data_IF_566316478122
#
_entry.id   IF_566316478122
#
_cell.length_a   1.000
_cell.length_b   1.000
_cell.length_c   1.000
_cell.angle_alpha   90.00
_cell.angle_beta   90.00
_cell.angle_gamma   90.00
#
_symmetry.space_group_name_H-M   'P 1'
#
loop_
_entity.id
_entity.type
_entity.pdbx_description
1 polymer ?
#
# COMPACT_ATOMS: atom_id res chain seq x y z
N UNK A 1 -9.77 6.82 4.29
CA UNK A 1 -9.27 6.20 3.67
C UNK A 1 -8.69 6.76 2.55
N UNK A 2 -7.54 6.49 1.55
CA UNK A 2 -6.75 6.61 0.57
C UNK A 2 -8.45 5.89 -0.43
N UNK A 3 -8.68 6.16 -1.25
CA UNK A 3 -10.13 4.97 -1.98
C UNK A 3 -9.05 4.71 -2.92
N UNK A 4 -9.43 3.59 -3.62
CA UNK A 4 -8.71 2.14 -5.09
C UNK A 4 -8.45 3.54 -6.24
N UNK A 5 -9.25 4.26 -6.27
CA UNK A 5 -9.15 5.23 -6.97
C UNK A 5 -7.95 6.01 -6.96
N UNK A 6 -7.25 6.55 -5.62
CA UNK A 6 -5.93 6.97 -5.46
C UNK A 6 -5.46 6.11 -5.60
N UNK A 7 -4.82 4.95 -4.99
CA UNK A 7 -4.25 3.97 -5.45
C UNK A 7 -3.88 3.33 -6.53
N UNK A 8 -4.93 3.51 -7.65
CA UNK A 8 -4.89 3.33 -8.93
C UNK A 8 -4.06 4.54 -9.68
N UNK A 9 -4.23 5.39 -9.08
CA UNK A 9 -3.73 6.76 -9.73
C UNK A 9 -2.36 6.71 -9.40
N UNK A 10 -1.85 6.71 -8.32
CA UNK A 10 -0.39 6.17 -7.94
C UNK A 10 0.46 5.36 -8.60
N UNK A 11 -0.41 3.99 -8.62
CA UNK A 11 0.00 3.12 -9.01
C UNK A 11 0.69 3.24 -10.58
N UNK A 12 -0.41 4.24 -11.37
CA UNK A 12 -0.45 4.22 -12.89
C UNK A 12 1.21 5.32 -12.80
N UNK A 13 1.30 5.81 -12.07
CA UNK A 13 2.42 6.81 -12.21
C UNK A 13 3.96 6.33 -12.16
N UNK A 14 3.42 5.40 -11.31
CA UNK A 14 4.82 4.16 -10.68
C UNK A 14 4.61 3.36 -12.35
N UNK A 15 4.07 2.98 -12.27
CA UNK A 15 4.20 1.75 -13.89
C UNK A 15 4.40 2.82 -15.14
N UNK A 16 4.35 3.86 -15.12
CA UNK A 16 4.87 5.04 -16.34
C UNK A 16 6.11 4.72 -16.12
N UNK A 17 7.15 5.08 -15.18
CA UNK A 17 8.51 4.63 -14.59
C UNK A 17 8.77 3.68 -14.59
N UNK A 18 8.22 2.63 -14.16
CA UNK A 18 9.08 1.15 -13.67
C UNK A 18 9.20 0.24 -14.99
N UNK A 19 7.43 0.05 -15.94
CA UNK A 19 7.65 -1.20 -16.54
C UNK A 19 8.65 -1.02 -17.36
N UNK A 20 9.28 0.19 -18.31
CA UNK A 20 10.21 0.96 -18.86
C UNK A 20 9.63 -0.04 -20.73
N UNK A 21 10.42 -0.85 -21.02
CA UNK A 21 9.87 -2.09 -22.24
C UNK A 21 8.73 -2.29 -22.12
N UNK A 22 8.61 -2.76 -20.40
CA UNK A 22 7.03 -3.86 -20.79
C UNK A 22 5.92 -3.62 -20.63
N UNK A 23 6.17 -2.09 -20.76
CA UNK A 23 5.01 -0.80 -20.64
C UNK A 23 4.03 -1.41 -21.77
N UNK A 24 2.86 -2.15 -21.47
CA UNK A 24 1.58 -2.28 -22.08
C UNK A 24 0.34 -2.22 -21.29
N UNK A 25 -0.51 -2.90 -22.45
CA UNK A 25 -2.15 -2.58 -21.80
C UNK A 25 -2.50 -4.25 -20.86
N UNK A 26 -1.88 -4.86 -21.12
CA UNK A 26 -1.88 -5.97 -20.41
C UNK A 26 -1.04 -5.97 -19.15
N UNK A 27 0.41 -5.62 -19.02
CA UNK A 27 0.64 -4.87 -17.75
C UNK A 27 0.33 -4.27 -16.54
N UNK A 28 -0.55 -3.42 -17.56
CA UNK A 28 -1.18 -2.28 -16.54
C UNK A 28 -2.37 -2.61 -16.12
N UNK A 29 -2.90 -3.54 -16.69
CA UNK A 29 -4.18 -4.53 -15.99
C UNK A 29 -3.80 -5.27 -15.17
N UNK A 30 -2.22 -5.75 -15.23
CA UNK A 30 -1.12 -6.43 -14.26
C UNK A 30 -1.38 -5.77 -12.76
N UNK A 31 -0.29 -3.98 -13.32
CA UNK A 31 -0.63 -3.18 -11.88
C UNK A 31 -1.41 -2.89 -11.30
N UNK A 32 -2.67 -2.05 -12.25
CA UNK A 32 -4.25 -2.18 -11.16
C UNK A 32 -4.85 -3.49 -11.03
N UNK A 33 -4.51 -4.82 -11.16
CA UNK A 33 -5.06 -5.53 -10.72
C UNK A 33 -4.67 -5.97 -9.02
N UNK A 34 -3.26 -5.95 -9.07
CA UNK A 34 -2.27 -6.28 -7.61
C UNK A 34 -2.44 -5.22 -6.70
N UNK A 35 -2.88 -3.93 -7.13
CA UNK A 35 -3.23 -2.84 -6.24
C UNK A 35 -4.41 -2.70 -5.94
N UNK A 36 -5.98 -3.09 -6.45
CA UNK A 36 -6.93 -3.42 -5.84
C UNK A 36 -7.09 -4.91 -5.38
N UNK A 37 -6.62 -5.77 -5.13
CA UNK A 37 -6.34 -6.97 -4.53
C UNK A 37 -6.55 -7.08 -3.30
N UNK A 38 -5.38 -6.29 -2.66
CA UNK A 38 -5.53 -6.11 -0.80
C UNK A 38 -7.03 -6.15 -0.56
N UNK A 39 -7.93 -5.05 -1.24
CA UNK A 39 -9.43 -4.31 -0.41
C UNK A 39 -10.22 -5.54 -0.84
N UNK A 40 -9.95 -6.80 -0.91
CA UNK A 40 -10.57 -8.14 -1.09
C UNK A 40 -11.15 -8.33 0.59
N UNK A 41 -9.49 -8.16 1.12
CA UNK A 41 -9.68 -8.32 2.66
C UNK A 41 -10.65 -7.84 3.89
N UNK A 42 -11.60 -6.73 2.82
CA UNK A 42 -12.97 -6.62 3.22
C UNK A 42 -13.80 -7.47 3.08
N UNK A 43 -13.78 -8.37 2.61
CA UNK A 43 -15.12 -9.38 2.61
C UNK A 43 -14.47 -10.17 3.45
N UNK A 44 -13.64 -10.50 4.15
CA UNK A 44 -13.42 -11.54 5.43
C UNK A 44 -13.83 -10.86 6.56
N UNK A 45 -14.67 -9.77 6.74
CA UNK A 45 -15.00 -8.61 7.89
C UNK A 45 -16.02 -10.01 8.75
N UNK A 46 -16.80 -10.59 8.27
CA UNK A 46 -17.70 -11.40 8.86
C UNK A 46 -17.06 -12.67 9.46
N UNK A 47 -15.88 -13.11 8.80
CA UNK A 47 -15.59 -13.93 10.00
C UNK A 47 -14.12 -13.72 10.43
N UNK A 48 -13.66 -12.48 10.76
CA UNK A 48 -12.53 -12.31 10.81
C UNK A 48 -12.55 -10.98 11.36
N UNK A 49 -12.55 -10.64 12.63
CA UNK A 49 -12.37 -8.76 13.24
C UNK A 49 -11.44 -8.37 12.50
N UNK A 50 -10.86 -7.07 12.40
CA UNK A 50 -9.87 -6.68 11.73
C UNK A 50 -9.60 -7.07 10.50
N UNK A 51 -9.41 -7.71 10.17
CA UNK A 51 -9.54 -8.35 8.68
C UNK A 51 -9.18 -7.23 7.71
N UNK A 52 -10.12 -6.48 7.54
CA UNK A 52 -9.85 -5.29 6.48
C UNK A 52 -8.33 -4.51 7.01
N UNK A 53 -7.01 -4.05 6.49
CA UNK A 53 -5.99 -3.34 6.57
C UNK A 53 -5.11 -4.37 7.19
N UNK A 54 -5.45 -5.92 7.42
CA UNK A 54 -4.67 -7.08 7.78
C UNK A 54 -4.26 -7.76 6.62
N UNK A 55 -4.78 -8.54 6.32
CA UNK A 55 -4.78 -9.73 5.35
C UNK A 55 -3.81 -9.05 4.21
N UNK A 56 -4.61 -8.23 3.65
CA UNK A 56 -3.91 -7.75 2.02
C UNK A 56 -2.79 -6.53 1.93
N UNK A 57 -2.84 -5.85 3.40
CA UNK A 57 -2.27 -4.29 3.47
C UNK A 57 -1.05 -4.70 5.06
N UNK A 58 0.06 -5.95 4.99
CA UNK A 58 0.95 -5.98 5.33
C UNK A 58 1.97 -6.22 4.27
N UNK A 59 3.37 -6.29 4.78
CA UNK A 59 4.39 -6.14 4.73
C UNK A 59 5.13 -7.79 4.50
N UNK A 60 4.76 -8.54 5.13
CA UNK A 60 5.28 -9.69 5.53
C UNK A 60 4.85 -10.64 3.66
N UNK A 61 3.68 -10.58 3.25
CA UNK A 61 3.39 -11.02 2.39
C UNK A 61 4.05 -10.90 0.89
N UNK A 62 4.34 -9.49 0.78
CA UNK A 62 4.65 -8.92 -0.38
C UNK A 62 6.73 -9.31 -0.50
N UNK A 63 7.29 -8.92 1.10
CA UNK A 63 8.37 -9.54 1.42
C UNK A 63 8.62 -11.03 0.73
N UNK A 64 7.95 -11.67 1.34
CA UNK A 64 7.82 -13.27 1.12
C UNK A 64 7.88 -13.73 -0.15
N UNK A 65 7.05 -12.73 -0.72
CA UNK A 65 6.79 -13.26 -2.52
C UNK A 65 7.75 -11.97 -3.07
N UNK A 66 8.67 -11.48 -2.64
CA UNK A 66 9.77 -10.86 -3.18
C UNK A 66 11.14 -11.67 -2.98
N UNK A 67 11.21 -12.16 -1.73
CA UNK A 67 12.14 -13.06 -1.57
C UNK A 67 12.29 -14.65 -2.57
N UNK A 68 11.17 -14.96 -2.57
CA UNK A 68 11.01 -16.16 -3.61
C UNK A 68 11.05 -15.82 -4.80
N UNK A 69 10.36 -14.96 -5.48
CA UNK A 69 10.68 -13.89 -6.53
C UNK A 69 12.54 -14.16 -7.17
N UNK A 70 13.02 -13.11 -5.67
CA UNK A 70 14.51 -12.87 -5.65
C UNK A 70 15.27 -14.57 -6.19
N UNK A 71 15.32 -15.28 -5.19
CA UNK A 71 15.95 -16.69 -5.09
C UNK A 71 15.57 -17.23 -6.57
N UNK A 72 14.82 -17.78 -6.61
CA UNK A 72 14.13 -18.17 -8.04
C UNK A 72 14.96 -17.40 -9.04
N UNK A 73 14.33 -16.29 -9.59
CA UNK A 73 15.63 -15.38 -10.53
C UNK A 73 17.02 -15.14 -10.68
N UNK A 74 17.64 -15.40 -9.03
CA UNK A 74 18.80 -14.42 -9.11
C UNK A 74 19.81 -16.08 -8.74
N UNK A 75 19.00 -16.46 -7.94
CA UNK A 75 20.22 -17.14 -6.67
C UNK A 75 19.69 -18.87 -7.39
N UNK A 76 19.03 -19.18 -8.12
CA UNK A 76 18.86 -20.42 -8.71
C UNK A 76 19.65 -20.63 -9.84
N UNK A 77 20.67 -21.62 -10.24
CA UNK A 77 21.20 -22.32 -11.41
C UNK A 77 20.01 -22.25 -12.66
N UNK A 78 19.02 -22.75 -11.80
CA UNK A 78 17.79 -22.94 -13.15
C UNK A 78 16.42 -22.16 -12.71
N UNK A 79 16.21 -20.85 -13.28
CA UNK A 79 14.99 -20.53 -12.64
C UNK A 79 13.67 -21.62 -13.31
N UNK A 80 12.51 -21.61 -12.73
CA UNK A 80 11.46 -22.24 -12.58
C UNK A 80 10.34 -21.15 -13.44
N UNK A 81 10.36 -19.96 -12.57
CA UNK A 81 9.81 -18.80 -13.48
C UNK A 81 10.17 -18.36 -15.14
N UNK A 82 11.34 -18.24 -15.74
CA UNK A 82 11.80 -17.94 -16.75
C UNK A 82 11.94 -18.99 -17.61
N UNK A 83 11.35 -20.50 -17.14
CA UNK A 83 11.11 -21.62 -17.71
C UNK A 83 9.73 -21.43 -18.38
N UNK A 84 8.83 -20.35 -17.60
CA UNK A 84 7.14 -20.69 -18.06
C UNK A 84 7.02 -19.15 -17.93
N UNK A 85 7.82 -18.08 -18.50
CA UNK A 85 7.23 -16.45 -18.28
C UNK A 85 8.40 -16.02 -19.00
N UNK A 86 8.55 -15.39 -19.79
CA UNK A 86 9.38 -14.30 -20.58
C UNK A 86 10.10 -12.97 -19.16
N UNK A 87 11.53 -12.63 -19.58
CA UNK A 87 11.59 -11.75 -18.79
C UNK A 87 11.01 -10.27 -18.26
N UNK A 88 10.19 -10.50 -19.58
CA UNK A 88 9.21 -9.14 -19.09
C UNK A 88 8.34 -9.21 -18.16
N UNK A 89 7.24 -10.74 -17.92
CA UNK A 89 6.52 -10.75 -16.74
C UNK A 89 7.22 -10.76 -15.72
N UNK A 90 8.70 -11.37 -15.44
CA UNK A 90 9.38 -11.19 -14.25
C UNK A 90 9.65 -9.87 -14.25
N UNK A 91 9.78 -8.60 -15.30
CA UNK A 91 9.71 -7.65 -14.90
C UNK A 91 8.22 -6.89 -14.43
N UNK A 92 7.00 -7.23 -14.66
CA UNK A 92 5.91 -6.65 -14.22
C UNK A 92 5.69 -7.98 -13.08
N UNK A 93 6.07 -8.57 -12.40
CA UNK A 93 5.86 -9.08 -11.28
C UNK A 93 6.64 -8.07 -10.33
N UNK A 94 8.13 -8.15 -10.22
CA UNK A 94 8.64 -7.08 -9.36
C UNK A 94 8.00 -5.14 -9.75
N UNK A 95 7.64 -4.82 -10.29
CA UNK A 95 6.61 -3.84 -10.14
C UNK A 95 5.63 -3.76 -9.46
N UNK A 96 4.92 -4.73 -10.17
CA UNK A 96 3.64 -5.18 -9.25
C UNK A 96 4.09 -5.43 -7.74
N UNK A 97 5.00 -6.04 -7.24
CA UNK A 97 5.47 -6.06 -5.69
C UNK A 97 5.93 -4.89 -5.13
N UNK A 98 6.46 -4.27 -6.10
CA UNK A 98 6.35 -2.51 -5.92
C UNK A 98 5.87 -1.60 -5.73
N UNK A 99 4.69 -1.85 -6.35
CA UNK A 99 3.39 -1.26 -6.75
C UNK A 99 2.66 -1.58 -5.69
N UNK A 100 2.09 -2.58 -5.10
CA UNK A 100 1.97 -3.00 -3.94
C UNK A 100 2.18 -2.63 -3.16
N UNK A 101 3.53 -2.73 -2.73
CA UNK A 101 4.26 -2.16 -1.08
C UNK A 101 3.75 -0.59 -1.13
N UNK A 102 4.55 0.25 -2.33
CA UNK A 102 4.39 1.80 -1.81
C UNK A 102 3.30 2.18 -2.63
N UNK A 103 1.96 2.03 -3.44
CA UNK A 103 0.87 2.64 -3.93
C UNK A 103 -0.23 2.26 -3.27
N UNK A 104 0.12 0.97 -2.21
CA UNK A 104 -1.17 0.54 -1.74
C UNK A 104 -0.57 0.62 0.06
N UNK A 105 0.21 -0.17 0.35
CA UNK A 105 0.55 -0.46 1.46
C UNK A 105 0.92 0.48 2.21
N UNK A 106 1.82 1.29 2.13
CA UNK A 106 2.20 2.45 2.59
C UNK A 106 1.53 3.81 2.37
N UNK A 107 0.55 4.00 1.72
CA UNK A 107 -0.43 4.57 1.23
C UNK A 107 -1.49 4.65 2.68
N UNK A 108 -1.72 3.44 2.72
CA UNK A 108 -3.06 3.03 3.93
C UNK A 108 -2.13 3.45 5.03
N UNK A 109 -1.04 2.81 5.40
CA UNK A 109 0.42 3.24 7.00
C UNK A 109 0.17 4.58 6.97
N UNK A 110 0.50 5.65 5.77
CA UNK A 110 0.38 7.08 6.17
C UNK A 110 -1.48 7.51 6.36
N UNK A 111 -2.21 6.67 6.70
CA UNK A 111 -3.37 7.36 7.06
C UNK A 111 -3.76 7.22 8.64
N UNK A 112 -5.12 7.74 9.25
CA UNK A 112 -5.64 7.82 10.55
C UNK A 112 -5.67 6.41 11.34
N UNK A 113 -6.04 5.48 9.90
CA UNK A 113 -6.18 4.35 10.71
C UNK A 113 -5.08 3.13 10.78
N UNK A 114 -4.00 3.31 9.95
CA UNK A 114 -3.09 2.58 9.95
C UNK A 114 -3.19 1.35 9.20
N UNK A 115 -2.24 0.36 9.30
CA UNK A 115 -2.29 -1.02 8.67
C UNK A 115 -1.56 -2.10 9.55
N UNK A 116 -2.19 -3.35 9.91
CA UNK A 116 -1.38 -4.22 10.62
C UNK A 116 -0.08 -4.72 9.67
N UNK A 117 0.52 -3.95 9.82
CA UNK A 117 2.14 -3.74 9.25
C UNK A 117 2.71 -5.33 8.73
N UNK A 118 2.85 -6.45 10.12
CA UNK A 118 3.48 -7.06 10.63
C UNK A 118 2.90 -8.63 10.55
N UNK A 119 1.62 -8.40 10.45
CA UNK A 119 0.94 -9.36 10.21
C UNK A 119 1.21 -10.81 9.12
N UNK A 120 1.12 -12.06 9.72
CA UNK A 120 0.71 -12.35 10.85
C UNK A 120 1.91 -12.91 11.91
N UNK A 121 2.76 -12.05 11.93
CA UNK A 121 4.17 -12.09 12.80
C UNK A 121 4.18 -11.68 13.60
N UNK A 122 3.17 -10.11 13.59
CA UNK A 122 2.78 -9.47 14.83
C UNK A 122 1.78 -9.15 14.69
N UNK A 123 0.59 -9.30 15.55
CA UNK A 123 -0.57 -8.56 15.10
C UNK A 123 -0.58 -7.19 16.05
N UNK A 124 -0.23 -6.35 15.23
CA UNK A 124 -0.54 -4.89 15.81
C UNK A 124 -0.71 -3.86 14.26
N UNK A 125 -1.54 -2.88 14.58
CA UNK A 125 -1.69 -1.84 14.13
C UNK A 125 -1.60 -0.68 14.09
N UNK A 126 -0.22 -0.21 12.88
CA UNK A 126 0.93 0.69 13.13
C UNK A 126 0.07 1.93 12.06
N UNK A 127 0.54 3.37 12.66
CA UNK A 127 -0.15 4.44 12.05
C UNK A 127 1.54 5.26 11.48
N UNK A 128 1.62 5.34 10.54
CA UNK A 128 2.66 6.53 10.37
C UNK A 128 2.33 8.12 9.96
N UNK A 129 2.19 8.66 11.47
CA UNK A 129 1.60 9.86 12.00
C UNK A 129 3.28 10.13 12.50
N UNK A 130 3.59 11.64 11.98
CA UNK A 130 4.83 12.46 12.27
C UNK A 130 5.10 13.88 11.75
N UNK A 131 6.30 14.26 11.98
CA UNK A 131 7.02 15.22 11.00
C UNK A 131 8.45 15.05 11.12
N UNK A 132 9.08 15.32 10.36
CA UNK A 132 10.85 15.44 10.03
C UNK A 132 10.60 17.00 10.23
N UNK A 133 11.69 17.74 10.59
CA UNK A 133 11.87 18.94 10.31
C UNK A 133 13.08 19.61 11.25
N UNK A 134 13.53 20.96 10.63
CA UNK A 134 14.96 21.34 10.99
C UNK A 134 14.14 22.85 11.32
N UNK A 135 14.36 22.76 13.07
CA UNK A 135 13.95 24.10 13.33
C UNK A 135 15.55 24.34 14.18
N UNK A 136 15.77 26.08 13.65
CA UNK A 136 16.78 27.32 14.27
C UNK A 136 16.87 27.43 15.78
N UNK A 137 15.82 26.70 16.19
CA UNK A 137 15.55 26.51 17.87
C UNK A 137 16.27 25.17 18.09
N UNK A 138 15.44 24.23 18.05
CA UNK A 138 15.73 22.89 18.18
C UNK A 138 16.59 21.76 17.37
N UNK A 139 16.65 22.07 16.28
CA UNK A 139 17.74 21.48 15.11
C UNK A 139 17.00 20.72 14.93
N UNK A 140 17.36 19.38 14.31
CA UNK A 140 16.42 18.22 13.84
C UNK A 140 15.73 17.66 14.77
N UNK A 141 14.36 17.77 14.35
CA UNK A 141 13.68 17.13 14.90
C UNK A 141 12.34 15.99 13.88
N UNK A 142 12.26 15.02 14.61
CA UNK A 142 11.64 13.63 14.47
C UNK A 142 10.38 13.37 15.42
N UNK A 143 9.38 12.79 14.86
CA UNK A 143 7.83 12.42 15.78
C UNK A 143 7.53 11.18 15.29
N UNK A 144 8.10 10.63 14.33
CA UNK A 144 7.66 9.65 13.68
C UNK A 144 7.71 8.20 15.06
N UNK A 145 8.88 8.34 15.77
CA UNK A 145 8.90 7.50 16.84
C UNK A 145 9.22 7.99 18.01
N UNK A 146 9.09 7.68 19.00
CA UNK A 146 9.28 8.28 20.59
C UNK A 146 10.03 7.35 21.30
N UNK A 147 10.80 7.64 22.04
CA UNK A 147 11.53 6.63 22.46
C UNK A 147 11.52 7.73 24.36
N UNK A 148 10.46 6.74 25.13
CA UNK A 148 10.76 7.51 26.32
C UNK A 148 11.60 6.41 26.73
N UNK A 149 12.77 6.93 28.08
CA UNK A 149 13.31 6.38 28.81
C UNK A 149 12.74 6.86 30.41
N UNK A 150 12.10 5.63 30.84
CA UNK A 150 11.80 5.72 32.52
C UNK A 150 12.51 5.97 33.33
N UNK A 151 12.42 7.47 34.12
CA UNK A 151 13.70 7.65 35.03
C UNK A 151 13.91 6.95 36.19
N UNK A 152 12.58 5.83 36.32
CA UNK A 152 12.67 5.32 37.77
C UNK A 152 13.64 3.73 37.48
N UNK A 153 13.47 3.57 36.19
CA UNK A 153 13.73 2.28 35.68
C UNK A 153 14.42 2.01 35.04
N UNK A 154 14.85 2.75 33.89
CA UNK A 154 15.56 2.79 33.07
C UNK A 154 15.15 2.40 31.84
N UNK A 155 14.14 1.55 31.95
CA UNK A 155 13.62 1.30 30.68
C UNK A 155 13.65 2.21 29.29
N UNK A 156 12.99 1.82 28.12
CA UNK A 156 13.25 1.98 27.04
C UNK A 156 11.67 1.79 26.75
N UNK A 157 10.65 2.67 26.29
CA UNK A 157 9.59 2.49 25.62
C UNK A 157 9.95 3.50 24.57
N UNK A 158 9.54 2.55 22.84
CA UNK A 158 9.43 3.05 22.25
C UNK A 158 8.11 2.90 21.94
N UNK A 159 7.81 3.72 20.92
CA UNK A 159 6.09 4.28 20.29
C UNK A 159 6.66 4.25 19.25
N UNK A 160 6.33 3.62 18.30
CA UNK A 160 6.05 3.73 16.51
C UNK A 160 4.92 4.17 16.19
N UNK A 161 4.23 4.37 16.58
CA UNK A 161 2.75 4.85 16.23
C UNK A 161 1.93 3.26 16.18
N UNK A 162 1.48 2.56 17.76
CA UNK A 162 1.17 1.55 17.59
C UNK A 162 -0.56 1.73 17.74
N UNK A 163 -1.52 1.31 17.77
CA UNK A 163 -2.72 2.07 17.58
C UNK A 163 -3.62 0.33 18.39
N UNK A 164 -3.15 -0.68 18.58
CA UNK A 164 -3.60 -2.01 18.82
C UNK A 164 -3.88 -2.90 17.77
N UNK A 165 -4.88 -4.08 18.15
CA UNK A 165 -4.43 -5.15 17.45
C UNK A 165 -5.77 -5.38 16.84
N UNK A 166 -6.32 -6.74 16.27
CA UNK A 166 -7.11 -7.52 15.14
C UNK A 166 -8.84 -7.40 15.98
N UNK A 167 -8.01 -7.52 17.58
CA UNK A 167 -9.12 -7.83 18.33
C UNK A 167 -9.90 -6.34 19.03
N UNK A 168 -8.91 -4.65 18.78
CA UNK A 168 -9.28 -3.57 19.07
C UNK A 168 -9.43 -2.38 18.32
N UNK A 169 -8.94 -2.84 16.87
CA UNK A 169 -8.96 -1.62 16.05
C UNK A 169 -9.47 -2.25 15.41
N UNK A 170 -11.21 -1.65 14.83
CA UNK A 170 -11.78 -1.89 13.77
C UNK A 170 -11.72 -0.72 12.49
N UNK A 171 -11.71 -1.16 11.63
CA UNK A 171 -10.81 0.22 10.18
C UNK A 171 -12.49 -0.49 9.61
N UNK A 172 -13.15 0.54 8.97
CA UNK A 172 -14.27 1.47 8.96
C UNK A 172 -14.13 0.33 7.40
N UNK A 173 -15.40 -0.68 7.17
CA UNK A 173 -15.48 -1.07 5.96
C UNK A 173 -16.74 -1.32 5.44
N UNK A 174 -16.78 -1.22 4.04
CA UNK A 174 -18.26 -0.35 3.50
C UNK A 174 -18.98 -1.69 2.91
N UNK A 175 -18.59 -2.72 3.66
CA UNK A 175 -18.79 -4.63 3.60
C UNK A 175 -19.32 -4.73 4.65
N UNK A 176 -19.09 -4.42 5.88
CA UNK A 176 -19.73 -4.61 7.52
C UNK A 176 -20.74 -3.45 7.10
N UNK A 177 -21.95 -4.29 7.81
CA UNK A 177 -22.89 -3.75 8.53
C UNK A 177 -22.79 -2.32 9.56
N UNK A 178 -22.90 -1.66 8.87
CA UNK A 178 -22.28 -0.16 10.06
C UNK A 178 -22.82 -0.52 11.96
N UNK A 179 -21.51 -0.07 12.34
CA UNK A 179 -21.76 0.01 13.55
C UNK A 179 -23.42 0.26 14.79
N UNK A 180 -23.94 -0.01 15.44
CA UNK A 180 -24.87 0.21 16.17
C UNK A 180 -25.60 1.85 16.16
N UNK A 181 -24.30 2.38 16.06
CA UNK A 181 -24.69 3.97 16.13
C UNK A 181 -25.25 4.76 14.99
N UNK A 182 -24.92 4.10 13.87
CA UNK A 182 -25.14 4.58 12.67
C UNK A 182 -26.69 4.01 12.38
N UNK A 183 -27.77 3.07 12.94
CA UNK A 183 -28.75 2.43 12.36
C UNK A 183 -30.18 3.35 13.69
N UNK A 184 -29.56 4.10 14.31
CA UNK A 184 -30.44 4.82 15.09
C UNK A 184 -31.51 6.06 14.81
N UNK A 185 -30.97 6.63 13.43
CA UNK A 185 -31.32 7.83 12.67
C UNK A 185 -31.80 8.24 11.49
N UNK A 186 -31.39 6.66 10.47
CA UNK A 186 -31.57 6.64 8.99
C UNK A 186 -32.85 6.07 8.35
N UNK A 187 -33.50 7.08 8.50
CA UNK A 187 -35.01 6.49 6.93
C UNK A 187 -34.26 6.51 5.60
N UNK A 188 -32.81 7.05 5.45
CA UNK A 188 -32.35 6.71 4.32
C UNK A 188 -30.91 6.31 4.53
N UNK A 189 -29.94 5.15 4.02
CA UNK A 189 -29.39 4.48 4.10
C UNK A 189 -28.06 5.25 3.01
N UNK A 190 -27.48 6.55 3.25
CA UNK A 190 -26.42 7.21 2.56
C UNK A 190 -24.97 6.15 2.29
N UNK A 191 -25.02 5.51 1.36
CA UNK A 191 -23.51 4.70 0.75
C UNK A 191 -22.72 5.82 0.04
N UNK A 192 -21.52 6.45 0.66
CA UNK A 192 -20.39 7.30 -0.14
C UNK A 192 -19.56 6.29 -0.37
N UNK A 193 -19.39 6.50 -1.37
CA UNK A 193 -18.18 5.88 -2.08
C UNK A 193 -17.13 6.78 -2.56
N UNK A 194 -16.11 7.72 -1.49
CA UNK A 194 -15.00 8.66 -1.79
C UNK A 194 -14.11 8.54 -2.67
N UNK A 195 -14.04 8.98 -3.81
CA UNK A 195 -13.20 9.06 -4.55
C UNK A 195 -11.83 9.77 -4.51
N UNK A 196 -11.88 10.97 -3.99
CA UNK A 196 -10.54 11.73 -3.73
C UNK A 196 -10.91 12.66 -2.45
N UNK A 197 -10.39 12.60 -0.84
CA UNK A 197 -10.52 13.32 0.46
C UNK A 197 -9.76 14.04 0.39
N UNK A 198 -9.49 15.31 -0.19
CA UNK A 198 -7.74 16.67 0.18
C UNK A 198 -7.46 16.44 -1.12
N UNK A 199 -7.04 17.18 -1.24
CA UNK A 199 -6.11 18.14 -2.85
C UNK A 199 -4.91 16.97 -3.04
N UNK A 200 -4.35 16.41 -1.94
CA UNK A 200 -3.38 16.02 -2.68
C UNK A 200 -3.49 14.47 -2.94
N UNK A 201 -4.66 13.97 -3.17
CA UNK A 201 -4.78 12.92 -3.41
C UNK A 201 -6.01 12.62 -4.59
N UNK A 202 -6.35 13.81 -4.58
CA UNK A 202 -7.04 14.56 -5.96
C UNK A 202 -5.84 14.03 -6.95
N UNK A 203 -4.98 15.34 -6.82
CA UNK A 203 -3.26 15.26 -7.64
C UNK A 203 -2.76 14.19 -7.60
N UNK A 204 -2.64 13.11 -7.09
CA UNK A 204 -2.28 11.72 -7.26
C UNK A 204 -2.91 10.84 -8.64
N UNK A 205 -4.40 11.46 -8.27
CA UNK A 205 -5.23 10.73 -9.64
C UNK A 205 -5.09 11.49 -10.71
N UNK A 206 -5.16 12.82 -10.66
CA UNK A 206 -4.36 13.45 -11.94
C UNK A 206 -2.87 13.58 -12.78
N UNK A 207 -2.10 13.25 -11.82
CA UNK A 207 -0.70 13.13 -12.29
C UNK A 207 -0.97 11.64 -12.71
N UNK A 208 -1.16 10.54 -12.47
CA UNK A 208 -1.18 9.34 -12.62
C UNK A 208 -1.52 9.45 -14.08
N UNK A 209 -2.80 9.84 -14.27
CA UNK A 209 -3.83 9.63 -15.47
C UNK A 209 -2.58 10.57 -16.36
N UNK A 210 -2.06 11.69 -15.96
CA UNK A 210 -1.13 12.36 -16.72
C UNK A 210 0.15 11.84 -17.41
N UNK A 211 0.54 10.80 -16.47
CA UNK A 211 1.82 9.99 -17.06
C UNK A 211 1.27 8.57 -17.74
N UNK A 212 -0.11 8.67 -17.72
CA UNK A 212 -0.46 7.22 -18.79
C UNK A 212 -0.57 7.72 -20.23
N UNK A 213 -1.55 9.15 -20.20
CA UNK A 213 -1.25 9.63 -21.36
C UNK A 213 0.19 10.58 -21.76
N UNK A 214 0.85 11.02 -21.10
CA UNK A 214 2.16 11.48 -21.61
C UNK A 214 2.85 10.24 -22.50
N UNK A 215 3.08 9.04 -21.66
CA UNK A 215 3.79 7.60 -22.07
C UNK A 215 3.35 7.70 -23.30
N UNK A 216 2.35 7.55 -23.83
CA UNK A 216 1.39 7.75 -25.34
C UNK A 216 2.32 8.36 -25.98
N UNK A 217 2.09 9.48 -26.39
CA UNK A 217 3.06 10.68 -26.58
C UNK A 217 4.66 10.30 -27.00
N UNK A 218 5.29 10.07 -25.99
CA UNK A 218 6.81 10.10 -26.60
C UNK A 218 7.32 8.68 -26.69
N UNK A 219 6.52 7.99 -27.45
CA UNK A 219 6.85 6.73 -28.15
C UNK A 219 7.42 5.84 -27.71
N UNK A 220 7.98 4.42 -28.24
CA UNK A 220 8.71 3.63 -27.57
C UNK A 220 10.54 4.23 -27.84
N UNK A 221 11.06 3.79 -26.80
CA UNK A 221 12.27 4.21 -26.53
C UNK A 221 13.46 3.77 -27.76
N UNK A 222 14.18 4.30 -28.74
CA UNK A 222 14.99 3.55 -29.85
C UNK A 222 15.93 2.48 -29.27
N UNK A 223 15.15 1.50 -30.06
CA UNK A 223 15.94 0.28 -29.89
C UNK A 223 17.38 0.07 -30.21
N UNK A 224 18.14 0.17 -28.82
CA UNK A 224 19.66 0.05 -29.20
C UNK A 224 19.98 -1.26 -29.65
N UNK A 225 20.50 -1.07 -31.18
CA UNK A 225 20.94 -2.03 -32.32
C UNK A 225 22.39 -2.29 -31.68
N UNK A 226 22.33 -3.62 -31.08
CA UNK A 226 23.36 -4.21 -30.22
C UNK A 226 24.39 -4.88 -31.13
#
# INVERSE_FOLDING_TARGET
MPSSVVHAGFALLLAAGLLKGAYDRPALAAVLLIVVLPEVDSLLGPVMSGAHRTVGHNFVLPAAAGVLLYYDTRVRSTSALRERVTDRWIRVAWVCLFVHVFAHVFLDWAHLEGVNALWPLHDEFFRLEGEILLSTADGFVQTFVDIELDPETGERTVDAGGTGTTESVHVNNPVEPDSPENLADADVIDRRFPIAQRGWRLYLIAVGVFAVVARRFQGDPPTEEV
#
